data_IF_448308840124
#
_entry.id   IF_448308840124
#
_cell.length_a   1.000
_cell.length_b   1.000
_cell.length_c   1.000
_cell.angle_alpha   90.00
_cell.angle_beta   90.00
_cell.angle_gamma   90.00
#
_symmetry.space_group_name_H-M   'P 1'
#
loop_
_entity.id
_entity.type
_entity.pdbx_description
1 polymer ?
#
# COMPACT_ATOMS: atom_id res chain seq x y z
N UNK A 1 -4.23 12.20 -9.79
CA UNK A 1 -5.15 11.68 -10.58
C UNK A 1 -4.91 9.97 -10.31
N UNK A 2 -6.27 9.41 -9.40
CA UNK A 2 -6.47 8.04 -9.41
C UNK A 2 -7.01 7.59 -10.34
N UNK A 3 -6.28 6.24 -11.12
CA UNK A 3 -6.57 5.20 -11.98
C UNK A 3 -7.02 3.93 -11.26
N UNK A 4 -7.99 3.33 -11.66
CA UNK A 4 -8.46 1.67 -11.84
C UNK A 4 -8.92 1.01 -12.52
N UNK A 5 -7.92 0.26 -12.83
CA UNK A 5 -8.92 -0.88 -13.94
C UNK A 5 -8.51 0.20 -15.19
N UNK A 6 -7.68 1.18 -15.56
CA UNK A 6 -6.99 2.41 -16.41
C UNK A 6 -7.81 3.26 -16.54
N UNK A 7 -8.78 2.94 -16.19
CA UNK A 7 -9.85 4.57 -16.07
C UNK A 7 -9.55 5.41 -14.90
N UNK A 8 -10.18 6.41 -15.20
CA UNK A 8 -10.01 7.56 -14.03
C UNK A 8 -10.91 7.24 -12.77
N UNK A 9 -10.59 7.33 -11.72
CA UNK A 9 -11.27 6.73 -10.69
C UNK A 9 -12.65 8.28 -10.23
N UNK A 10 -13.48 8.67 -10.10
CA UNK A 10 -14.06 9.65 -10.00
C UNK A 10 -14.04 10.23 -8.28
N UNK A 11 -13.66 11.33 -7.88
CA UNK A 11 -12.89 11.66 -6.56
C UNK A 11 -14.33 12.55 -6.35
N UNK A 12 -14.58 11.96 -4.66
CA UNK A 12 -15.76 12.82 -3.97
C UNK A 12 -15.43 14.35 -4.31
N UNK A 13 -16.44 15.01 -4.37
CA UNK A 13 -15.53 16.53 -4.49
C UNK A 13 -15.82 16.99 -3.12
N UNK A 14 -16.17 16.19 -2.11
CA UNK A 14 -15.66 16.92 -0.82
C UNK A 14 -14.16 16.26 -0.53
N UNK A 15 -13.39 17.15 0.11
CA UNK A 15 -11.91 16.77 0.24
C UNK A 15 -11.57 15.97 0.92
N UNK A 16 -12.62 15.07 1.60
CA UNK A 16 -12.51 13.77 2.52
C UNK A 16 -12.15 12.45 1.63
N UNK A 17 -10.57 12.44 1.72
CA UNK A 17 -10.25 10.59 1.43
C UNK A 17 -10.72 9.78 2.27
N UNK A 18 -11.85 9.71 3.24
CA UNK A 18 -12.30 8.76 3.78
C UNK A 18 -13.11 8.37 2.54
N UNK A 19 -14.26 8.67 2.18
CA UNK A 19 -15.02 8.48 0.71
C UNK A 19 -14.36 7.71 -0.18
N UNK A 20 -13.62 8.38 -1.02
CA UNK A 20 -12.26 7.68 -1.68
C UNK A 20 -11.72 6.52 -1.74
N UNK A 21 -11.33 6.78 -0.35
CA UNK A 21 -10.78 5.35 0.22
C UNK A 21 -11.53 4.02 0.25
N UNK A 22 -13.40 4.18 1.22
CA UNK A 22 -14.27 3.10 0.88
C UNK A 22 -14.80 2.93 -0.31
N UNK A 23 -15.14 3.80 -1.33
CA UNK A 23 -15.12 3.54 -2.96
C UNK A 23 -14.22 3.02 -3.75
N UNK A 24 -13.20 3.29 -2.94
CA UNK A 24 -11.90 2.16 -3.90
C UNK A 24 -11.36 0.88 -2.81
N UNK A 25 -12.75 0.66 -2.30
CA UNK A 25 -12.10 -0.39 -1.33
C UNK A 25 -13.74 -1.09 -2.05
N UNK A 26 -14.76 -0.89 -2.22
CA UNK A 26 -15.33 -1.53 -3.16
C UNK A 26 -15.42 -1.54 -4.45
N UNK A 27 -14.31 -1.06 -5.13
CA UNK A 27 -14.29 -1.10 -6.28
C UNK A 27 -13.91 -2.48 -7.18
N UNK A 28 -14.50 -3.12 -7.85
CA UNK A 28 -14.90 -4.34 -8.28
C UNK A 28 -13.38 -5.08 -8.51
N UNK A 29 -12.72 -3.77 -9.41
CA UNK A 29 -11.39 -4.48 -9.84
C UNK A 29 -10.57 -4.58 -8.69
N UNK A 30 -10.60 -3.77 -7.49
CA UNK A 30 -9.68 -3.66 -6.40
C UNK A 30 -9.99 -4.83 -5.95
N UNK A 31 -11.25 -5.11 -5.37
CA UNK A 31 -11.41 -6.29 -4.74
C UNK A 31 -11.15 -7.74 -4.69
N UNK A 32 -11.15 -7.65 -6.83
CA UNK A 32 -10.65 -8.63 -7.56
C UNK A 32 -9.07 -8.83 -7.00
N UNK A 33 -8.53 -7.59 -7.38
CA UNK A 33 -7.10 -7.70 -6.69
C UNK A 33 -6.76 -8.02 -5.86
N UNK A 34 -7.30 -7.71 -4.58
CA UNK A 34 -7.07 -7.77 -3.18
C UNK A 34 -7.59 -9.47 -3.11
N UNK A 35 -8.46 -10.12 -3.27
CA UNK A 35 -9.04 -11.56 -3.65
C UNK A 35 -7.91 -12.36 -4.11
N UNK A 36 -7.02 -11.80 -4.99
CA UNK A 36 -5.99 -12.88 -6.12
C UNK A 36 -4.84 -12.80 -4.92
N UNK A 37 -5.00 -11.32 -4.73
CA UNK A 37 -3.54 -11.14 -3.27
C UNK A 37 -3.81 -12.11 -2.30
N UNK A 38 -4.67 -12.27 -1.69
CA UNK A 38 -4.89 -13.37 -0.55
C UNK A 38 -4.53 -14.03 -0.75
N UNK A 39 -4.80 -14.95 -1.85
CA UNK A 39 -4.56 -15.77 -2.31
C UNK A 39 -3.18 -16.33 -3.03
N UNK A 40 -2.32 -15.36 -2.83
CA UNK A 40 -0.76 -15.70 -3.32
C UNK A 40 -0.23 -16.38 -1.53
N UNK A 41 0.42 -17.01 -1.71
CA UNK A 41 1.06 -18.05 -0.37
C UNK A 41 2.21 -17.12 0.00
N UNK A 42 2.23 -17.04 1.53
CA UNK A 42 3.20 -15.75 2.04
C UNK A 42 4.85 -16.18 2.10
N UNK A 43 5.31 -15.77 1.22
CA UNK A 43 6.91 -15.83 0.81
C UNK A 43 7.22 -15.54 2.44
N UNK A 44 7.89 -16.58 2.65
CA UNK A 44 9.08 -16.59 4.12
C UNK A 44 10.57 -16.48 3.73
N UNK A 45 11.13 -15.41 4.13
CA UNK A 45 12.43 -15.24 3.73
C UNK A 45 12.88 -15.64 5.53
N UNK A 46 14.71 -16.66 4.72
CA UNK A 46 15.37 -17.47 5.93
C UNK A 46 16.73 -16.47 6.01
N UNK A 47 17.74 -15.95 6.81
CA UNK A 47 18.71 -15.86 6.66
C UNK A 47 19.51 -17.01 6.07
N UNK A 48 19.21 -18.37 5.98
CA UNK A 48 20.00 -19.22 5.30
C UNK A 48 19.72 -19.51 3.76
N UNK A 49 18.89 -18.69 3.21
CA UNK A 49 18.58 -18.82 2.01
C UNK A 49 19.71 -17.39 1.32
N UNK A 50 20.40 -16.93 2.09
CA UNK A 50 21.37 -15.86 1.14
C UNK A 50 22.74 -16.66 0.88
N UNK A 51 22.49 -17.84 1.16
CA UNK A 51 24.21 -18.73 1.79
C UNK A 51 24.41 -19.93 0.53
N UNK A 52 23.97 -19.89 -0.19
CA UNK A 52 23.55 -20.84 -1.39
C UNK A 52 23.37 -21.23 -2.80
N UNK A 53 24.39 -20.58 -3.26
CA UNK A 53 25.10 -20.53 -4.42
C UNK A 53 26.08 -19.52 -5.25
N UNK A 54 27.37 -19.39 -5.44
CA UNK A 54 27.83 -18.15 -5.39
C UNK A 54 27.67 -17.35 -7.33
N UNK A 55 26.81 -17.56 -8.05
CA UNK A 55 26.65 -17.19 -9.34
C UNK A 55 26.00 -16.46 -9.57
N UNK A 56 24.59 -15.91 -8.64
CA UNK A 56 23.76 -15.04 -8.61
C UNK A 56 23.18 -14.69 -7.17
N UNK A 57 24.42 -13.60 -6.18
CA UNK A 57 23.49 -13.34 -5.16
C UNK A 57 22.16 -12.81 -5.54
N UNK A 58 21.18 -12.75 -5.51
CA UNK A 58 20.35 -11.61 -5.38
C UNK A 58 20.24 -10.41 -4.43
N UNK A 59 20.12 -9.24 -5.19
CA UNK A 59 20.43 -8.01 -4.13
C UNK A 59 18.79 -7.78 -3.66
N UNK A 60 18.84 -7.79 -2.52
CA UNK A 60 17.39 -7.59 -1.13
C UNK A 60 17.78 -6.28 -0.51
N UNK A 61 16.81 -5.20 -0.71
CA UNK A 61 16.34 -3.92 0.24
C UNK A 61 15.41 -4.41 0.84
N UNK A 62 15.57 -4.54 2.38
CA UNK A 62 14.27 -4.62 3.94
C UNK A 62 14.34 -3.14 4.05
N UNK A 63 13.56 -2.91 4.73
CA UNK A 63 12.89 -1.24 5.45
C UNK A 63 12.72 -1.85 6.27
N UNK A 64 13.18 -0.78 7.22
CA UNK A 64 11.97 -0.68 8.77
C UNK A 64 10.88 0.33 8.84
N UNK A 65 9.95 -0.38 9.52
CA UNK A 65 8.75 1.09 10.16
C UNK A 65 9.87 2.63 10.01
N UNK A 66 9.31 3.53 9.13
CA UNK A 66 9.47 4.99 8.82
C UNK A 66 10.60 5.45 7.65
N UNK A 67 10.89 4.10 6.71
CA UNK A 67 12.27 3.89 6.33
C UNK A 67 11.23 3.45 4.53
N UNK A 68 11.80 4.49 3.59
CA UNK A 68 11.76 4.46 2.31
C UNK A 68 13.42 4.27 1.38
N UNK A 69 12.59 3.02 0.54
CA UNK A 69 13.76 3.15 -0.54
C UNK A 69 13.31 3.65 -1.96
N UNK A 70 13.89 3.84 -3.09
CA UNK A 70 13.92 4.13 -4.84
C UNK A 70 15.36 3.28 -5.18
N UNK A 71 14.55 2.02 -5.76
CA UNK A 71 15.80 0.75 -6.48
C UNK A 71 15.50 1.32 -8.30
N UNK A 72 16.57 1.35 -8.71
CA UNK A 72 16.77 0.86 -10.24
C UNK A 72 16.06 -1.07 -10.19
N UNK A 73 15.85 -1.33 -10.59
CA UNK A 73 15.54 -2.55 -11.46
C UNK A 73 16.66 -3.59 -12.13
N UNK A 74 17.77 -3.09 -12.49
CA UNK A 74 19.08 -3.15 -12.88
C UNK A 74 20.41 -3.36 -11.72
N UNK A 75 19.93 -2.92 -10.68
CA UNK A 75 20.38 -2.90 -9.43
C UNK A 75 20.02 -4.11 -8.19
N UNK A 76 18.86 -3.98 -8.08
CA UNK A 76 18.63 -4.53 -6.87
C UNK A 76 16.96 -5.54 -7.35
N UNK A 77 17.17 -6.90 -6.79
CA UNK A 77 16.27 -7.69 -7.65
C UNK A 77 14.94 -7.40 -6.41
N UNK A 78 14.89 -7.52 -5.16
CA UNK A 78 13.64 -7.36 -4.45
C UNK A 78 13.89 -6.27 -3.40
N UNK A 79 12.92 -5.81 -3.15
CA UNK A 79 12.18 -4.71 -1.87
C UNK A 79 11.57 -5.16 -1.31
N UNK A 80 11.30 -5.20 0.26
CA UNK A 80 10.40 -5.67 0.94
C UNK A 80 10.28 -4.31 2.46
N UNK A 81 8.95 -5.21 2.95
CA UNK A 81 8.76 -4.59 4.41
C UNK A 81 8.15 -5.70 4.74
N UNK A 82 8.48 -6.07 6.31
CA UNK A 82 7.41 -6.78 7.38
C UNK A 82 6.73 -5.80 8.55
N UNK A 83 6.09 -6.44 9.62
CA UNK A 83 5.90 -5.79 10.86
C UNK A 83 4.89 -4.83 10.67
N UNK A 84 3.73 -5.25 9.55
CA UNK A 84 3.19 -3.29 9.52
C UNK A 84 2.00 -4.28 10.01
N UNK A 85 2.03 -4.24 11.17
CA UNK A 85 0.17 -4.20 12.11
C UNK A 85 -0.22 -3.56 11.87
N UNK A 86 -0.85 -1.65 12.55
CA UNK A 86 -1.52 -1.11 11.92
C UNK A 86 -0.72 0.11 10.84
N UNK A 87 0.53 -0.29 10.23
CA UNK A 87 1.17 0.64 9.40
C UNK A 87 1.25 0.32 8.10
N UNK A 88 1.28 0.87 7.15
CA UNK A 88 0.91 0.75 5.72
C UNK A 88 1.82 0.43 4.88
N UNK A 89 2.55 -0.62 4.10
CA UNK A 89 3.51 -0.76 2.87
C UNK A 89 3.09 0.35 1.23
N UNK A 90 3.70 1.12 0.95
CA UNK A 90 2.98 2.10 0.34
C UNK A 90 4.50 1.27 -1.18
N UNK A 91 4.28 0.79 -2.16
CA UNK A 91 4.62 0.53 -3.36
C UNK A 91 3.95 1.46 -4.64
N UNK A 92 5.61 2.53 -5.13
CA UNK A 92 4.57 2.90 -6.34
C UNK A 92 6.02 3.00 -7.42
N UNK A 93 5.59 2.84 -8.45
CA UNK A 93 6.49 1.63 -9.58
C UNK A 93 6.33 2.73 -10.84
N UNK A 94 7.18 3.40 -11.49
CA UNK A 94 6.97 3.53 -12.56
C UNK A 94 7.00 2.55 -13.61
N UNK A 95 6.07 2.59 -14.97
CA UNK A 95 5.73 1.36 -15.38
C UNK A 95 6.43 1.78 -16.92
N UNK A 96 7.01 2.76 -17.49
CA UNK A 96 7.87 2.87 -17.91
C UNK A 96 9.36 2.16 -17.96
N UNK A 97 10.10 2.45 -16.98
CA UNK A 97 11.74 2.37 -16.37
C UNK A 97 11.47 1.15 -15.36
N UNK A 98 10.33 0.98 -14.57
CA UNK A 98 10.65 0.19 -13.69
C UNK A 98 11.04 0.08 -12.24
N UNK A 99 11.73 1.95 -11.92
CA UNK A 99 11.79 2.14 -10.71
C UNK A 99 11.04 2.20 -9.73
N UNK A 100 11.12 1.66 -8.77
CA UNK A 100 10.46 1.34 -7.67
C UNK A 100 10.78 1.73 -6.59
N UNK A 101 9.47 2.58 -5.97
CA UNK A 101 9.91 3.13 -4.44
C UNK A 101 8.35 2.06 -3.14
N UNK A 102 9.43 1.65 -2.31
CA UNK A 102 8.68 1.12 -1.19
C UNK A 102 8.97 2.39 -0.06
N UNK A 103 7.79 2.64 0.87
CA UNK A 103 7.49 2.94 2.31
C UNK A 103 7.26 2.37 3.10
N UNK A 104 7.71 2.14 4.05
CA UNK A 104 6.85 1.40 5.22
C UNK A 104 6.38 2.90 6.20
N UNK A 105 5.11 3.28 5.98
CA UNK A 105 3.97 4.34 6.79
C UNK A 105 3.41 4.09 7.81
N UNK A 106 3.83 4.74 9.27
CA UNK A 106 3.35 4.40 10.79
C UNK A 106 2.08 5.30 10.93
N UNK A 107 2.15 6.79 10.32
CA UNK A 107 1.18 8.09 10.34
C UNK A 107 0.60 8.37 9.69
N UNK A 108 -0.50 8.85 9.65
CA UNK A 108 -0.65 9.88 8.63
C UNK A 108 0.23 11.15 8.30
N UNK A 109 0.75 11.68 9.53
CA UNK A 109 1.77 12.62 9.94
C UNK A 109 3.17 12.74 8.86
N UNK A 110 3.02 11.46 8.17
CA UNK A 110 4.45 11.34 7.54
C UNK A 110 3.36 11.11 6.12
N UNK A 111 2.79 11.25 5.56
CA UNK A 111 2.22 10.76 4.01
C UNK A 111 2.57 11.85 3.36
N UNK A 112 2.46 12.83 3.09
CA UNK A 112 2.64 14.06 2.60
C UNK A 112 4.64 14.14 2.65
N UNK A 113 5.45 14.14 3.67
CA UNK A 113 6.74 14.24 3.29
C UNK A 113 7.35 12.73 2.40
N UNK A 114 6.74 11.43 2.98
CA UNK A 114 6.98 10.78 2.31
C UNK A 114 7.33 10.76 0.53
N UNK A 115 5.73 10.86 0.15
CA UNK A 115 5.52 10.99 -0.91
C UNK A 115 5.88 12.11 -1.74
N UNK A 116 6.22 13.83 -0.77
CA UNK A 116 7.29 14.54 -1.59
C UNK A 116 8.91 13.99 -2.14
N UNK A 117 9.18 13.09 -1.16
CA UNK A 117 10.33 12.74 -1.53
C UNK A 117 10.78 11.39 -2.50
N UNK A 118 9.19 10.42 -2.16
CA UNK A 118 9.54 9.48 -3.50
C UNK A 118 9.51 10.09 -4.94
N UNK A 119 8.33 10.35 -5.20
CA UNK A 119 7.59 10.88 -6.50
C UNK A 119 9.07 11.65 -7.28
N UNK A 120 10.23 12.29 -6.69
CA UNK A 120 11.01 12.77 -7.63
C UNK A 120 11.88 11.93 -8.21
N UNK A 121 11.99 10.79 -7.17
CA UNK A 121 12.91 9.59 -8.09
C UNK A 121 12.47 8.54 -8.31
N UNK A 122 10.79 8.59 -8.96
CA UNK A 122 10.40 7.89 -10.01
C UNK A 122 9.66 8.93 -11.18
N UNK A 123 9.67 9.89 -11.20
CA UNK A 123 9.35 10.73 -12.37
C UNK A 123 10.33 11.59 -12.81
N UNK A 124 11.05 11.20 -13.71
CA UNK A 124 11.60 11.84 -14.58
C UNK A 124 11.25 12.88 -15.23
N UNK A 125 12.17 13.91 -15.63
CA UNK A 125 11.77 15.40 -16.08
C UNK A 125 10.37 15.23 -17.28
N UNK A 126 9.63 14.06 -16.97
CA UNK A 126 8.90 13.96 -18.53
C UNK A 126 7.21 13.87 -17.81
N UNK A 127 6.58 15.05 -17.64
CA UNK A 127 5.73 15.38 -17.05
C UNK A 127 3.83 14.80 -17.66
N UNK A 128 3.99 13.35 -18.16
CA UNK A 128 3.62 12.29 -18.50
C UNK A 128 3.28 10.86 -17.96
N UNK A 129 4.34 10.68 -16.71
CA UNK A 129 4.43 9.27 -16.15
C UNK A 129 3.62 8.90 -15.69
N UNK A 130 3.08 7.33 -15.89
CA UNK A 130 2.05 6.67 -14.97
C UNK A 130 2.85 5.92 -13.82
N UNK A 131 2.48 6.08 -12.43
CA UNK A 131 2.84 4.93 -11.86
C UNK A 131 1.54 3.84 -11.06
N UNK A 132 2.40 2.69 -10.64
CA UNK A 132 1.37 1.90 -10.34
C UNK A 132 1.35 2.01 -8.59
N UNK A 133 0.90 1.53 -8.44
CA UNK A 133 0.89 1.63 -6.49
C UNK A 133 -0.26 0.65 -5.86
N UNK A 134 0.52 0.26 -5.02
CA UNK A 134 0.05 -0.64 -4.28
C UNK A 134 0.24 -0.68 -2.92
N UNK A 135 -1.21 -0.68 -2.34
CA UNK A 135 -1.36 -0.27 -0.65
C UNK A 135 -1.22 -1.76 0.10
N UNK A 136 -0.26 -1.99 0.96
CA UNK A 136 -0.75 -3.85 1.65
C UNK A 136 -0.15 -3.00 3.25
N UNK A 137 -0.89 -3.87 4.24
CA UNK A 137 -1.07 -3.41 5.36
C UNK A 137 -2.03 -2.53 6.22
N UNK A 138 -2.31 -2.23 7.11
CA UNK A 138 -3.49 -2.09 8.45
C UNK A 138 -4.47 -3.38 8.07
N UNK A 139 -5.60 -2.92 9.32
CA UNK A 139 -6.44 -3.82 9.59
C UNK A 139 -7.37 -3.02 10.35
N UNK A 140 -8.69 -3.59 10.40
CA UNK A 140 -9.54 -2.84 10.91
C UNK A 140 -9.91 -3.18 12.39
N UNK A 141 -8.77 -2.29 13.24
CA UNK A 141 -7.83 -1.81 14.59
C UNK A 141 -8.77 -1.33 15.33
N UNK A 142 -9.68 -0.81 14.76
CA UNK A 142 -10.98 -0.06 15.62
C UNK A 142 -12.12 -0.74 15.05
N UNK A 143 -13.51 -0.75 16.26
CA UNK A 143 -14.80 -1.01 16.18
C UNK A 143 -15.18 0.13 15.01
N UNK A 144 -15.83 -0.29 14.08
CA UNK A 144 -16.23 0.87 13.00
C UNK A 144 -17.72 0.67 13.72
N UNK A 145 -17.84 1.99 13.87
CA UNK A 145 -19.14 2.64 15.24
C UNK A 145 -20.49 2.93 13.46
N UNK A 146 -20.60 2.08 12.82
CA UNK A 146 -21.98 1.65 12.47
C UNK A 146 -22.97 1.45 12.63
N UNK A 147 -23.05 1.60 14.34
CA UNK A 147 -24.72 0.87 14.94
C UNK A 147 -25.05 2.48 15.70
N UNK A 148 -25.76 3.49 14.78
CA UNK A 148 -27.17 3.72 15.41
C UNK A 148 -27.70 4.72 13.96
N UNK A 149 -28.83 4.76 13.61
CA UNK A 149 -29.79 4.56 13.09
C UNK A 149 -30.67 6.07 13.18
N UNK A 150 -29.58 7.24 14.36
CA UNK A 150 -30.37 8.32 14.49
C UNK A 150 -29.66 9.51 14.46
N UNK A 151 -29.75 10.22 13.24
CA UNK A 151 -29.87 11.60 13.30
C UNK A 151 -28.37 12.31 13.11
N UNK A 152 -28.26 12.39 12.30
CA UNK A 152 -27.60 13.94 11.78
C UNK A 152 -26.27 14.68 11.75
N UNK A 153 -25.40 15.15 10.88
CA UNK A 153 -24.68 15.96 11.01
C UNK A 153 -23.30 14.95 11.91
N UNK A 154 -22.03 14.98 10.58
CA UNK A 154 -20.58 15.26 10.29
C UNK A 154 -19.82 14.98 11.22
N UNK A 155 -19.35 14.00 11.32
CA UNK A 155 -17.65 14.17 11.12
C UNK A 155 -17.18 12.49 11.07
N UNK A 156 -16.82 11.63 10.25
CA UNK A 156 -15.99 10.66 10.02
C UNK A 156 -14.30 11.28 10.48
N UNK A 157 -14.43 11.76 11.89
CA UNK A 157 -13.57 12.59 11.62
C UNK A 157 -12.18 11.85 12.79
N UNK A 158 -12.94 11.24 13.88
CA UNK A 158 -12.66 10.05 14.56
C UNK A 158 -12.75 8.70 14.34
N UNK A 159 -12.22 7.83 13.09
CA UNK A 159 -12.36 6.49 13.27
C UNK A 159 -11.03 6.04 14.16
N UNK A 160 -11.30 5.64 15.62
CA UNK A 160 -10.85 5.75 16.43
C UNK A 160 -9.16 4.80 16.78
N UNK A 161 -9.24 4.05 15.51
CA UNK A 161 -8.02 3.31 14.97
C UNK A 161 -7.11 4.09 14.22
N UNK A 162 -5.89 3.33 13.76
CA UNK A 162 -4.84 3.66 13.40
C UNK A 162 -4.45 3.83 11.93
N UNK A 163 -5.27 2.57 11.63
CA UNK A 163 -5.13 1.96 10.19
C UNK A 163 -6.15 2.67 9.03
N UNK A 164 -6.88 3.09 9.44
CA UNK A 164 -8.09 3.63 8.72
C UNK A 164 -7.27 5.23 8.66
N UNK A 165 -7.02 6.42 9.23
CA UNK A 165 -6.89 7.36 9.27
C UNK A 165 -5.48 7.76 8.38
N UNK A 166 -4.47 6.46 8.41
CA UNK A 166 -3.41 6.32 7.47
C UNK A 166 -3.44 6.29 5.99
N UNK A 167 -4.69 5.19 6.02
CA UNK A 167 -5.26 4.59 4.40
C UNK A 167 -5.75 5.83 3.76
N UNK A 168 -6.78 6.65 4.30
CA UNK A 168 -7.32 7.66 4.29
C UNK A 168 -6.45 8.97 3.41
N UNK A 169 -5.57 8.96 4.50
CA UNK A 169 -4.52 10.06 3.94
C UNK A 169 -3.80 9.46 2.96
N UNK A 170 -3.23 8.62 2.71
CA UNK A 170 -2.13 7.92 1.64
C UNK A 170 -3.56 8.28 0.67
N UNK A 171 -4.77 8.12 0.12
CA UNK A 171 -5.44 7.92 -0.78
C UNK A 171 -5.42 9.60 -1.09
N UNK A 172 -5.57 10.61 -0.18
CA UNK A 172 -6.13 12.15 -0.16
C UNK A 172 -4.77 12.83 -0.83
N UNK A 173 -3.52 12.29 -0.63
CA UNK A 173 -2.46 12.52 -0.92
C UNK A 173 -1.82 12.53 -2.24
N UNK A 174 -2.14 10.78 -2.98
CA UNK A 174 -2.40 10.82 -4.26
C UNK A 174 -3.40 11.05 -4.98
N UNK A 175 -4.47 11.76 -4.35
CA UNK A 175 -5.39 12.34 -5.06
C UNK A 175 -5.54 13.94 -5.66
N UNK A 176 -4.65 14.18 -4.49
CA UNK A 176 -4.39 15.58 -4.75
C UNK A 176 -2.97 16.43 -5.72
N UNK A 177 -1.90 15.07 -6.06
CA UNK A 177 -0.94 14.79 -6.41
C UNK A 177 -1.60 15.25 -8.12
N UNK A 178 -0.79 15.91 -8.96
CA UNK A 178 -0.80 16.37 -10.16
C UNK A 178 -0.29 14.53 -11.00
N UNK A 179 0.33 13.66 -10.90
CA UNK A 179 0.65 12.67 -11.24
C UNK A 179 -0.20 11.66 -11.51
N UNK A 180 -0.66 10.83 -12.43
CA UNK A 180 -1.31 9.82 -12.95
C UNK A 180 -0.66 8.61 -12.05
N UNK A 181 -1.48 7.98 -10.98
CA UNK A 181 -1.25 6.63 -10.11
C UNK A 181 -2.54 6.25 -10.31
N UNK A 182 -2.00 4.52 -10.78
CA UNK A 182 -2.84 3.39 -10.88
C UNK A 182 -2.99 2.16 -9.66
N UNK A 183 -4.03 2.30 -8.94
CA UNK A 183 -3.95 1.78 -7.67
C UNK A 183 -4.21 0.20 -8.34
N UNK A 184 -3.21 -0.96 -8.32
CA UNK A 184 -3.24 -2.29 -8.87
C UNK A 184 -4.04 -2.92 -7.74
N UNK A 185 -3.23 -2.24 -6.34
CA UNK A 185 -3.47 -3.29 -5.21
C UNK A 185 -3.69 -2.38 -4.05
N UNK A 186 -5.16 -2.92 -3.21
CA UNK A 186 -5.80 -2.07 -1.81
C UNK A 186 -5.77 -3.40 -1.17
N UNK A 187 -4.91 -3.62 -0.90
CA UNK A 187 -5.13 -4.79 0.67
C UNK A 187 -4.85 -4.59 1.83
N UNK A 188 -5.47 -3.37 2.43
CA UNK A 188 -6.17 -2.66 3.41
C UNK A 188 -7.09 -3.04 3.90
N UNK A 189 -7.06 -2.51 5.51
CA UNK A 189 -8.50 -2.63 6.36
C UNK A 189 -9.18 -4.32 6.52
N UNK A 190 -10.47 -4.05 5.80
CA UNK A 190 -11.48 -5.35 5.57
C UNK A 190 -10.72 -6.07 4.41
N UNK A 191 -10.09 -5.69 3.92
CA UNK A 191 -9.09 -6.75 2.71
C UNK A 191 -7.92 -7.49 3.70
N UNK A 192 -7.72 -6.60 4.23
CA UNK A 192 -6.44 -7.56 5.05
C UNK A 192 -6.56 -7.86 6.41
N UNK A 193 -8.07 -8.19 7.02
CA UNK A 193 -8.39 -8.01 8.47
C UNK A 193 -8.94 -10.00 8.35
N UNK A 194 -8.24 -10.38 9.63
CA UNK A 194 -9.22 -11.48 9.99
C UNK A 194 -9.35 -11.77 11.68
N UNK A 195 -9.91 -12.63 11.96
CA UNK A 195 -10.50 -12.79 13.41
C UNK A 195 -10.10 -14.26 13.39
N UNK A 196 -8.77 -13.91 15.13
CA UNK A 196 -8.76 -15.27 15.53
C UNK A 196 -9.69 -16.13 16.14
N UNK A 197 -9.83 -17.37 16.85
CA UNK A 197 -10.81 -17.75 17.58
C UNK A 197 -11.35 -17.15 18.79
N UNK A 198 -10.55 -16.21 19.70
CA UNK A 198 -11.18 -15.56 20.50
C UNK A 198 -11.28 -14.18 20.17
N UNK A 199 -11.69 -14.05 19.03
CA UNK A 199 -12.05 -12.94 18.37
C UNK A 199 -11.49 -11.52 17.84
N UNK A 200 -10.23 -11.41 18.50
CA UNK A 200 -9.31 -10.47 18.60
C UNK A 200 -9.22 -10.01 16.46
N UNK A 201 -9.27 -8.81 16.79
CA UNK A 201 -8.97 -8.80 15.15
C UNK A 201 -7.33 -8.42 14.61
N UNK A 202 -6.86 -8.92 13.79
CA UNK A 202 -5.76 -9.46 13.58
C UNK A 202 -5.34 -8.88 12.05
N UNK A 203 -4.58 -8.37 11.69
CA UNK A 203 -4.05 -8.56 9.93
C UNK A 203 -3.78 -9.99 9.79
N UNK A 204 -3.88 -9.84 8.28
CA UNK A 204 -3.72 -11.71 7.42
C UNK A 204 -2.63 -11.28 7.06
N UNK A 205 -2.10 -10.22 6.39
CA UNK A 205 -0.58 -10.17 6.28
C UNK A 205 0.00 -8.47 6.53
N UNK A 206 1.47 -8.92 7.46
CA UNK A 206 2.31 -7.76 7.81
C UNK A 206 2.96 -7.60 7.35
N UNK A 207 3.53 -8.40 5.76
CA UNK A 207 4.82 -7.80 5.41
C UNK A 207 4.24 -8.11 3.60
N UNK A 208 4.76 -7.39 2.69
CA UNK A 208 5.31 -7.60 1.12
C UNK A 208 6.54 -7.17 0.84
N UNK A 209 6.96 -7.67 -0.75
CA UNK A 209 7.95 -7.94 -1.36
C UNK A 209 7.64 -7.55 -2.76
N UNK A 210 8.02 -6.91 -3.15
CA UNK A 210 8.29 -6.20 -4.82
C UNK A 210 9.57 -6.85 -4.96
N UNK A 211 9.20 -7.70 -6.91
CA UNK A 211 10.59 -7.88 -7.70
C UNK A 211 10.30 -6.94 -8.47
N UNK A 212 11.41 -6.30 -8.56
CA UNK A 212 11.64 -4.65 -9.34
C UNK A 212 11.48 -5.17 -10.78
N UNK A 213 12.36 -6.04 -11.15
CA UNK A 213 12.13 -6.50 -12.75
C UNK A 213 10.43 -6.48 -13.29
N UNK A 214 9.95 -7.08 -12.67
CA UNK A 214 8.40 -6.92 -13.13
C UNK A 214 7.27 -6.75 -12.60
N UNK A 215 7.85 -5.91 -11.08
CA UNK A 215 6.96 -5.41 -10.54
C UNK A 215 5.69 -6.15 -9.82
N UNK A 216 6.13 -7.62 -9.56
CA UNK A 216 5.24 -8.43 -8.72
C UNK A 216 5.28 -8.26 -7.21
N UNK A 217 4.16 -7.56 -6.74
CA UNK A 217 4.18 -7.99 -5.61
C UNK A 217 3.23 -9.00 -4.97
N UNK A 218 4.12 -9.56 -4.03
CA UNK A 218 3.77 -10.69 -2.80
C UNK A 218 3.83 -10.05 -1.30
N UNK A 219 2.98 -11.05 -0.84
CA UNK A 219 2.65 -11.34 0.70
C UNK A 219 4.03 -11.87 1.06
N UNK A 220 4.68 -11.67 2.00
CA UNK A 220 6.16 -11.51 2.39
C UNK A 220 6.72 -11.81 3.72
N UNK A 221 7.59 -12.38 4.78
CA UNK A 221 7.64 -12.41 5.57
C UNK A 221 9.40 -12.50 5.85
N UNK A 222 10.41 -11.66 6.74
CA UNK A 222 11.54 -11.73 6.97
C UNK A 222 12.18 -12.00 7.91
#
# INVERSE_FOLDING_TARGET
>A
MIYVGGVPFHRSSTNEGTCDLIALMEHPALVSASLSFKAIPERKFSASEASSDGLTKSKHVYLFQREYATVDPALVDLIGTDEATTCVGIVIRNRDNGMTSLAHMDSPKIVDIGLSQMLPKLVDHKLEAELDVHLVGGFEDAPSNSTDDSAGSETYAEAAGHSFPLCAKIIDALGKSPVKFHIQTLFVLGHNTRRDPERNVLPIFTGLMVETLTGRVTPASF
#
